data_IF_417421928030
#
_entry.id   IF_417421928030
#
_cell.length_a   1.000
_cell.length_b   1.000
_cell.length_c   1.000
_cell.angle_alpha   90.00
_cell.angle_beta   90.00
_cell.angle_gamma   90.00
#
_symmetry.space_group_name_H-M   'P 1'
#
loop_
_entity.id
_entity.type
_entity.pdbx_description
1 polymer ?
#
# COMPACT_ATOMS: atom_id res chain seq x y z
N UNK A 1 -13.05 -56.48 -67.69
CA UNK A 1 -14.43 -56.91 -67.73
C UNK A 1 -14.86 -58.25 -66.73
N UNK A 2 -15.81 -58.40 -65.92
CA UNK A 2 -15.65 -58.46 -64.66
C UNK A 2 -16.27 -59.73 -64.06
N UNK A 3 -16.14 -60.17 -62.78
CA UNK A 3 -17.28 -59.21 -61.69
C UNK A 3 -17.67 -59.10 -59.91
N UNK A 4 -18.26 -57.89 -60.06
CA UNK A 4 -19.22 -57.67 -59.01
C UNK A 4 -19.10 -58.05 -57.29
N UNK A 5 -19.14 -56.93 -57.02
CA UNK A 5 -20.33 -56.93 -55.56
C UNK A 5 -20.30 -57.56 -54.32
N UNK A 6 -20.13 -57.42 -52.71
CA UNK A 6 -21.34 -56.76 -52.21
C UNK A 6 -20.70 -56.05 -50.82
N UNK A 7 -20.83 -55.31 -50.09
CA UNK A 7 -21.28 -54.18 -49.20
C UNK A 7 -21.65 -55.05 -47.82
N UNK A 8 -21.27 -54.40 -46.94
CA UNK A 8 -22.04 -53.04 -46.11
C UNK A 8 -21.28 -53.08 -44.72
N UNK A 9 -20.87 -51.59 -44.44
CA UNK A 9 -21.62 -50.91 -43.39
C UNK A 9 -21.20 -49.77 -42.90
N UNK A 10 -22.09 -49.16 -42.53
CA UNK A 10 -21.96 -47.17 -41.94
C UNK A 10 -21.67 -47.23 -40.37
N UNK A 11 -20.34 -46.06 -40.31
CA UNK A 11 -20.58 -45.75 -38.74
C UNK A 11 -20.19 -44.19 -38.71
N UNK A 12 -21.43 -43.61 -38.78
CA UNK A 12 -21.07 -42.00 -39.01
C UNK A 12 -19.96 -41.54 -37.43
N UNK A 13 -19.31 -41.28 -36.98
CA UNK A 13 -18.75 -40.35 -36.31
C UNK A 13 -18.90 -38.92 -35.90
N UNK A 14 -19.83 -38.36 -35.50
CA UNK A 14 -20.19 -37.13 -35.30
C UNK A 14 -18.81 -36.45 -34.58
N UNK A 15 -18.54 -35.33 -34.81
CA UNK A 15 -17.19 -34.92 -33.70
C UNK A 15 -18.11 -33.95 -32.82
N UNK A 16 -18.21 -33.96 -31.69
CA UNK A 16 -18.69 -33.41 -30.77
C UNK A 16 -17.98 -32.08 -30.51
N UNK A 17 -18.19 -31.00 -30.57
CA UNK A 17 -17.74 -29.74 -30.51
C UNK A 17 -18.14 -29.52 -28.99
N UNK A 18 -16.44 -29.09 -28.55
CA UNK A 18 -16.75 -28.44 -27.02
C UNK A 18 -17.52 -27.51 -27.05
N UNK A 19 -18.14 -26.68 -26.35
CA UNK A 19 -18.67 -25.61 -25.56
C UNK A 19 -18.04 -24.63 -24.94
N UNK A 20 -17.84 -23.17 -25.08
CA UNK A 20 -16.93 -22.32 -23.96
C UNK A 20 -17.55 -23.43 -22.89
N UNK A 21 -16.18 -22.84 -21.64
CA UNK A 21 -16.39 -23.27 -20.22
C UNK A 21 -16.95 -21.99 -19.43
N UNK A 22 -17.53 -23.05 -18.79
CA UNK A 22 -18.61 -21.70 -17.63
C UNK A 22 -17.74 -20.94 -16.89
N UNK A 23 -17.76 -19.82 -16.71
CA UNK A 23 -17.00 -18.89 -15.74
C UNK A 23 -17.41 -19.82 -14.47
N UNK A 24 -16.25 -20.00 -13.28
CA UNK A 24 -16.71 -20.15 -12.05
C UNK A 24 -18.28 -19.19 -11.68
N UNK A 25 -19.16 -19.84 -11.06
CA UNK A 25 -20.31 -19.00 -10.46
C UNK A 25 -19.88 -18.75 -8.89
N UNK A 26 -19.20 -17.44 -8.73
CA UNK A 26 -18.85 -17.05 -7.33
C UNK A 26 -20.26 -16.86 -6.57
N UNK A 27 -19.67 -17.88 -5.65
CA UNK A 27 -21.28 -18.12 -4.60
C UNK A 27 -21.43 -16.79 -4.31
N UNK A 28 -23.00 -16.51 -3.74
CA UNK A 28 -23.07 -15.18 -3.27
C UNK A 28 -22.59 -14.88 -1.86
N UNK A 29 -22.15 -15.53 -1.02
CA UNK A 29 -21.66 -15.97 0.58
C UNK A 29 -19.92 -14.94 0.31
N UNK A 30 -19.82 -15.46 -1.06
CA UNK A 30 -17.73 -15.13 -1.20
C UNK A 30 -18.57 -13.68 -2.37
N UNK A 31 -19.37 -13.57 -2.87
CA UNK A 31 -19.99 -12.30 -3.40
C UNK A 31 -20.22 -10.82 -2.44
N UNK A 32 -20.79 -11.44 -1.30
CA UNK A 32 -21.28 -10.95 -0.08
C UNK A 32 -20.03 -10.47 0.86
N UNK A 33 -18.81 -10.89 0.90
CA UNK A 33 -17.85 -10.47 1.36
C UNK A 33 -16.84 -9.97 0.82
N UNK A 34 -16.55 -10.27 -0.22
CA UNK A 34 -16.07 -9.52 -1.33
C UNK A 34 -16.58 -8.09 -1.06
N UNK A 35 -18.37 -7.61 -1.65
CA UNK A 35 -18.46 -5.98 -1.09
C UNK A 35 -18.45 -5.90 -0.21
N UNK A 36 -18.52 -6.82 0.96
CA UNK A 36 -17.92 -5.65 2.62
C UNK A 36 -16.81 -5.70 2.43
N UNK A 37 -15.94 -6.00 1.80
CA UNK A 37 -14.38 -6.04 1.97
C UNK A 37 -13.61 -4.60 1.13
N UNK A 38 -14.67 -4.07 0.27
CA UNK A 38 -14.56 -3.34 -1.15
C UNK A 38 -15.36 -1.71 -0.85
N UNK A 39 -16.63 -1.90 0.57
CA UNK A 39 -17.35 -1.17 0.94
C UNK A 39 -16.74 -0.06 1.18
N UNK A 40 -16.80 1.11 0.76
CA UNK A 40 -16.14 2.69 1.00
C UNK A 40 -16.97 2.75 2.75
N UNK A 41 -15.29 3.60 3.11
CA UNK A 41 -15.84 4.08 4.72
C UNK A 41 -14.91 5.18 4.85
N UNK A 42 -15.90 6.14 5.65
CA UNK A 42 -15.60 7.05 6.42
C UNK A 42 -15.09 6.95 7.70
N UNK A 43 -13.67 7.92 8.05
CA UNK A 43 -12.94 7.87 9.04
C UNK A 43 -13.33 9.47 10.06
N UNK A 44 -13.71 9.43 10.76
CA UNK A 44 -14.07 10.25 12.61
C UNK A 44 -13.01 10.27 13.09
N UNK A 45 -12.90 11.34 14.12
CA UNK A 45 -11.42 11.14 15.10
C UNK A 45 -11.61 11.99 16.05
N UNK A 46 -10.64 11.26 16.82
CA UNK A 46 -10.20 12.16 18.55
C UNK A 46 -9.07 12.25 18.48
N UNK A 47 -8.32 13.35 19.23
CA UNK A 47 -6.62 13.81 19.47
C UNK A 47 -6.26 12.71 20.62
N UNK A 48 -4.76 13.00 20.54
CA UNK A 48 -3.79 12.32 21.82
C UNK A 48 -2.79 13.03 21.54
N UNK A 49 -2.06 13.63 22.43
CA UNK A 49 -1.27 14.71 22.23
C UNK A 49 0.16 14.03 22.78
N UNK A 50 1.20 14.18 22.10
CA UNK A 50 2.73 13.72 22.73
C UNK A 50 3.17 15.28 22.05
N UNK A 51 3.51 15.87 23.09
CA UNK A 51 4.68 17.30 23.01
C UNK A 51 6.26 16.53 22.76
N UNK A 52 6.45 16.95 21.78
CA UNK A 52 8.18 17.00 21.25
C UNK A 52 7.85 18.31 21.01
N UNK A 53 9.51 19.15 21.02
CA UNK A 53 10.08 20.00 20.57
C UNK A 53 10.32 20.73 19.10
N UNK A 54 9.81 20.51 18.03
CA UNK A 54 10.40 20.98 17.09
C UNK A 54 9.30 22.25 16.67
N UNK A 55 9.82 23.03 15.75
CA UNK A 55 9.05 24.73 14.92
C UNK A 55 7.30 24.18 15.21
N UNK A 56 7.20 24.85 15.98
CA UNK A 56 5.35 25.33 16.25
C UNK A 56 5.04 25.61 15.23
N UNK A 57 5.82 26.74 14.09
CA UNK A 57 4.69 26.87 12.97
C UNK A 57 4.67 25.40 11.63
N UNK A 58 5.57 24.68 11.68
CA UNK A 58 5.51 23.21 10.96
C UNK A 58 4.40 22.52 11.91
N UNK A 59 4.20 22.53 13.17
CA UNK A 59 3.20 21.47 14.10
C UNK A 59 1.65 22.20 13.72
N UNK A 60 1.86 23.46 13.93
CA UNK A 60 0.37 23.98 13.87
C UNK A 60 -0.76 24.53 12.38
N UNK A 61 0.73 24.05 11.46
CA UNK A 61 0.21 23.68 9.88
C UNK A 61 -0.34 22.51 9.57
N UNK A 62 0.37 21.76 9.91
CA UNK A 62 0.78 19.91 9.78
C UNK A 62 -1.00 19.95 10.86
N UNK A 63 -1.12 20.14 11.74
CA UNK A 63 -2.26 20.16 12.26
C UNK A 63 -3.34 20.80 12.05
N UNK A 64 -3.25 21.96 10.32
CA UNK A 64 -4.58 22.15 10.16
C UNK A 64 -4.42 21.52 8.48
N UNK A 65 -3.95 21.21 8.39
CA UNK A 65 -3.86 19.96 6.81
C UNK A 65 -4.30 19.09 7.49
N UNK A 66 -4.10 18.49 8.81
CA UNK A 66 -4.48 16.93 9.22
C UNK A 66 -5.90 17.56 9.53
N UNK A 67 -6.25 18.70 10.06
CA UNK A 67 -8.13 19.04 10.29
C UNK A 67 -8.94 18.15 9.49
N UNK A 68 -8.25 17.91 8.00
CA UNK A 68 -9.05 17.08 6.91
C UNK A 68 -9.05 15.64 7.52
N UNK A 69 -7.80 15.21 8.03
CA UNK A 69 -7.61 13.88 8.30
C UNK A 69 -6.84 13.39 9.40
N UNK A 70 -7.64 13.34 10.38
CA UNK A 70 -7.13 13.02 11.57
C UNK A 70 -7.22 11.52 12.26
N UNK A 71 -6.73 11.14 13.37
CA UNK A 71 -7.12 9.56 13.74
C UNK A 71 -7.73 8.73 15.14
N UNK A 72 -9.17 8.60 14.51
CA UNK A 72 -9.60 7.62 15.43
C UNK A 72 -10.90 6.80 15.52
N UNK A 73 -10.65 5.31 14.47
CA UNK A 73 -11.47 4.80 13.74
C UNK A 73 -13.01 4.60 14.94
N UNK A 74 -14.17 5.51 14.24
CA UNK A 74 -15.13 4.58 13.66
C UNK A 74 -15.48 4.68 12.44
N UNK A 75 -15.16 3.67 11.80
CA UNK A 75 -15.37 3.15 10.42
C UNK A 75 -16.72 3.51 10.06
N UNK A 76 -17.71 4.32 9.62
CA UNK A 76 -18.78 5.01 9.31
C UNK A 76 -18.86 4.52 7.77
N UNK A 77 -20.13 3.98 7.32
CA UNK A 77 -20.16 3.80 5.66
C UNK A 77 -20.42 5.03 4.96
N UNK A 78 -19.30 5.13 3.73
CA UNK A 78 -19.43 6.28 3.55
C UNK A 78 -20.43 6.82 2.71
N UNK A 79 -22.09 5.73 2.51
CA UNK A 79 -23.32 6.18 2.29
C UNK A 79 -23.89 7.14 3.32
N UNK A 80 -23.57 6.96 4.44
CA UNK A 80 -23.93 8.08 5.38
C UNK A 80 -23.43 9.37 5.79
N UNK A 81 -22.33 9.65 4.50
CA UNK A 81 -21.60 10.60 4.97
C UNK A 81 -21.40 11.08 3.09
N UNK A 82 -22.38 11.24 2.48
CA UNK A 82 -22.63 12.25 1.37
C UNK A 82 -21.53 13.56 1.70
N UNK A 83 -20.32 13.33 0.41
CA UNK A 83 -19.64 14.77 0.56
C UNK A 83 -18.16 14.83 0.99
N UNK A 84 -17.83 13.49 1.99
CA UNK A 84 -16.77 12.94 2.48
C UNK A 84 -15.67 12.86 1.44
N UNK A 85 -14.32 13.73 1.68
CA UNK A 85 -13.48 13.72 0.79
C UNK A 85 -12.63 12.48 0.90
N UNK A 86 -12.66 12.06 1.95
CA UNK A 86 -11.57 11.16 2.98
C UNK A 86 -12.21 9.54 2.88
N UNK A 87 -12.45 9.04 1.68
CA UNK A 87 -13.30 7.70 1.97
C UNK A 87 -11.77 6.74 1.33
N UNK A 88 -11.92 5.62 1.86
CA UNK A 88 -11.42 4.21 2.17
C UNK A 88 -11.72 3.27 1.47
N UNK A 89 -11.09 1.84 1.54
CA UNK A 89 -11.73 0.86 1.54
C UNK A 89 -11.79 0.12 2.88
N UNK A 90 -12.55 -1.11 3.10
CA UNK A 90 -12.23 -1.10 4.10
C UNK A 90 -11.03 -2.44 3.75
N UNK A 91 -10.96 -2.98 2.97
CA UNK A 91 -9.38 -3.46 2.83
C UNK A 91 -8.51 -3.20 2.99
N UNK A 92 -8.32 -1.32 2.27
CA UNK A 92 -7.19 -0.81 2.99
C UNK A 92 -6.78 -0.11 4.04
N UNK A 93 -8.07 0.52 4.76
CA UNK A 93 -8.00 0.44 5.89
C UNK A 93 -7.80 -0.47 6.69
N UNK A 94 -8.12 -2.03 6.59
CA UNK A 94 -7.48 -3.00 7.67
C UNK A 94 -6.07 -3.43 7.38
N UNK A 95 -5.98 -2.94 5.96
CA UNK A 95 -4.33 -3.32 5.73
C UNK A 95 -2.94 -2.37 6.70
N UNK A 96 -3.79 -1.01 6.39
CA UNK A 96 -3.34 0.08 7.28
C UNK A 96 -3.04 -0.15 8.67
N UNK A 97 -3.93 -0.20 9.70
CA UNK A 97 -4.25 -0.73 10.84
C UNK A 97 -3.58 -1.66 11.31
N UNK A 98 -3.43 -2.83 10.70
CA UNK A 98 -1.84 -3.69 10.91
C UNK A 98 -0.79 -3.41 10.35
N UNK A 99 -0.46 -2.61 9.36
CA UNK A 99 0.84 -2.01 9.14
C UNK A 99 0.86 -1.21 10.77
N UNK A 100 0.09 -0.15 11.01
CA UNK A 100 0.66 0.60 12.43
C UNK A 100 0.61 -0.35 13.78
N UNK A 101 0.00 -1.69 13.88
CA UNK A 101 0.67 -2.32 15.12
C UNK A 101 1.84 -3.28 14.95
N UNK A 102 1.79 -3.57 13.35
CA UNK A 102 3.28 -4.07 13.06
C UNK A 102 4.57 -2.75 13.22
N UNK A 103 4.41 -1.69 13.05
CA UNK A 103 5.63 -0.39 13.46
C UNK A 103 5.61 -0.50 15.15
N UNK A 104 4.57 -0.59 15.60
CA UNK A 104 4.59 -0.42 16.80
C UNK A 104 5.09 -1.60 17.79
N UNK A 105 4.99 -2.85 17.24
CA UNK A 105 5.83 -3.91 18.02
C UNK A 105 7.16 -4.03 17.29
N UNK A 106 7.69 -2.63 16.37
CA UNK A 106 8.91 -2.81 15.42
C UNK A 106 9.98 -1.77 16.46
N UNK A 107 9.39 -0.44 17.21
CA UNK A 107 9.71 0.20 18.26
C UNK A 107 10.21 0.30 19.47
N UNK A 108 12.12 0.07 19.21
CA UNK A 108 12.54 -0.34 20.50
C UNK A 108 12.03 0.84 21.66
N UNK A 109 11.60 1.60 21.52
CA UNK A 109 11.30 2.95 22.76
C UNK A 109 9.99 2.32 23.34
N UNK A 110 9.11 2.00 22.13
CA UNK A 110 7.79 0.72 23.51
C UNK A 110 8.16 0.15 23.84
N UNK A 111 9.65 -0.66 23.91
CA UNK A 111 10.03 -2.02 24.99
C UNK A 111 11.12 -1.27 25.89
N UNK A 112 11.06 0.08 26.12
CA UNK A 112 12.60 0.26 26.88
C UNK A 112 13.45 -0.17 26.54
N UNK A 113 13.65 -0.11 25.47
CA UNK A 113 15.03 -1.25 24.91
C UNK A 113 16.06 -0.49 23.86
N UNK A 114 17.08 -0.44 23.45
CA UNK A 114 17.97 0.19 22.52
C UNK A 114 18.69 -1.09 22.03
N UNK A 115 18.66 -0.97 20.45
CA UNK A 115 19.22 -2.09 19.78
C UNK A 115 20.55 -1.49 19.19
N UNK A 116 20.61 -0.72 18.24
CA UNK A 116 21.58 0.31 18.10
C UNK A 116 20.77 1.19 16.74
N UNK A 117 21.54 2.30 16.82
CA UNK A 117 21.04 3.49 15.96
C UNK A 117 20.62 3.50 14.32
N UNK A 118 19.04 3.83 13.73
CA UNK A 118 18.53 3.86 12.97
C UNK A 118 17.92 2.37 13.25
N UNK A 119 17.36 1.84 14.24
CA UNK A 119 17.06 0.38 13.95
C UNK A 119 15.78 0.25 13.54
N UNK A 120 14.84 1.30 14.38
CA UNK A 120 13.73 1.89 14.10
C UNK A 120 13.50 2.14 12.38
N UNK A 121 14.65 3.07 11.70
CA UNK A 121 14.54 3.07 10.49
C UNK A 121 14.47 2.00 9.69
N UNK A 122 15.53 0.88 9.73
CA UNK A 122 15.47 -0.05 9.18
C UNK A 122 14.51 -1.08 9.34
N UNK A 123 13.75 -0.97 10.52
CA UNK A 123 12.11 -1.52 11.03
C UNK A 123 11.18 -1.39 9.94
N UNK A 124 11.03 0.38 9.66
CA UNK A 124 10.08 1.10 8.85
C UNK A 124 10.81 0.32 7.00
N UNK A 125 11.47 0.23 6.90
CA UNK A 125 12.30 -0.14 5.71
C UNK A 125 11.65 -1.21 5.48
N UNK A 126 11.55 -2.62 6.55
CA UNK A 126 11.23 -3.68 6.15
C UNK A 126 9.64 -3.92 5.97
N UNK A 127 9.19 -3.15 6.62
CA UNK A 127 7.44 -2.54 6.72
C UNK A 127 7.17 -2.58 5.08
N UNK A 128 7.81 -1.66 4.93
CA UNK A 128 7.58 -1.31 3.47
C UNK A 128 7.94 -2.07 2.12
N UNK A 129 9.12 -2.76 2.30
CA UNK A 129 9.87 -3.61 1.17
C UNK A 129 8.19 -4.33 1.50
N UNK A 130 8.15 -5.44 2.32
CA UNK A 130 6.49 -6.53 2.39
C UNK A 130 5.33 -5.47 1.39
N UNK A 131 5.50 -4.69 1.97
CA UNK A 131 4.45 -3.71 1.05
C UNK A 131 4.36 -3.86 -0.43
N UNK A 132 5.54 -3.39 -1.21
CA UNK A 132 6.02 -3.64 -2.72
C UNK A 132 6.06 -4.90 -2.87
N UNK A 133 6.51 -6.15 -1.89
CA UNK A 133 6.27 -7.78 -2.26
C UNK A 133 4.77 -8.07 -2.17
N UNK A 134 3.82 -7.73 -1.52
CA UNK A 134 2.90 -7.42 -1.15
C UNK A 134 2.03 -7.14 -2.44
N UNK A 135 2.08 -5.79 -3.18
CA UNK A 135 1.57 -5.41 -4.49
C UNK A 135 2.19 -5.74 -5.58
N UNK A 136 3.77 -7.15 -5.74
CA UNK A 136 3.85 -7.94 -7.03
C UNK A 136 3.00 -9.17 -6.88
N UNK A 137 2.85 -9.69 -5.33
CA UNK A 137 2.02 -10.75 -5.22
C UNK A 137 0.58 -10.94 -5.92
N UNK A 138 -0.14 -9.64 -5.34
CA UNK A 138 -1.31 -9.47 -5.75
C UNK A 138 -1.71 -9.44 -7.53
N UNK A 139 -0.50 -9.18 -8.43
CA UNK A 139 -0.33 -9.33 -9.61
C UNK A 139 -1.38 -10.28 -9.91
N UNK A 140 -2.73 -9.56 -11.21
CA UNK A 140 -3.76 -9.98 -11.15
C UNK A 140 -5.16 -9.37 -10.64
N UNK A 141 -4.84 -9.01 -9.32
CA UNK A 141 -6.01 -8.87 -8.59
C UNK A 141 -5.77 -7.42 -8.23
N UNK A 142 -5.97 -6.45 -9.21
CA UNK A 142 -6.37 -5.23 -9.41
C UNK A 142 -6.81 -4.83 -7.78
N UNK A 143 -7.82 -4.79 -7.22
CA UNK A 143 -8.59 -4.92 -6.19
C UNK A 143 -7.48 -4.51 -5.32
N UNK A 144 -6.80 -5.87 -4.73
CA UNK A 144 -6.09 -6.53 -3.51
C UNK A 144 -4.95 -5.37 -3.91
N UNK A 145 -4.00 -4.98 -5.29
CA UNK A 145 -3.21 -4.27 -5.42
C UNK A 145 -3.71 -2.68 -5.00
N UNK A 146 -4.80 -2.29 -5.60
CA UNK A 146 -5.52 -0.63 -4.64
C UNK A 146 -5.41 -0.65 -3.45
N UNK A 147 -5.81 -2.00 -2.33
CA UNK A 147 -6.55 -2.05 -1.15
C UNK A 147 -4.59 -1.68 -0.76
N UNK A 148 -3.98 -2.26 -1.17
CA UNK A 148 -2.21 -1.79 -0.51
C UNK A 148 -1.86 -0.64 -0.95
N UNK A 149 -1.86 0.36 -2.46
CA UNK A 149 -1.81 1.61 -2.66
C UNK A 149 -2.83 2.56 -1.35
N UNK A 150 -3.99 1.87 -1.10
CA UNK A 150 -4.44 2.74 -0.02
C UNK A 150 -3.82 2.96 1.03
N UNK A 151 -3.65 1.55 1.56
CA UNK A 151 -2.58 1.46 3.09
C UNK A 151 -1.47 2.36 2.87
N UNK A 152 -0.43 2.08 1.67
CA UNK A 152 0.90 2.42 1.64
C UNK A 152 0.46 4.19 1.76
N UNK A 153 -0.12 4.85 1.33
CA UNK A 153 -0.54 6.15 1.45
C UNK A 153 -1.05 6.72 2.29
N UNK A 154 -1.54 6.11 3.41
CA UNK A 154 -2.13 6.30 4.74
C UNK A 154 -0.68 5.75 5.11
N UNK A 155 -0.43 4.91 5.34
CA UNK A 155 0.83 4.32 6.01
C UNK A 155 2.01 5.88 6.18
N UNK A 156 2.27 6.25 4.97
CA UNK A 156 3.16 6.86 4.34
C UNK A 156 3.03 8.64 5.16
N UNK A 157 1.98 8.59 5.34
CA UNK A 157 1.55 10.29 6.48
C UNK A 157 2.05 9.75 8.04
N UNK A 158 2.46 8.67 8.40
CA UNK A 158 2.94 8.62 9.89
C UNK A 158 4.37 8.92 10.36
N UNK A 159 4.64 9.65 11.02
CA UNK A 159 5.81 10.02 12.05
C UNK A 159 6.72 9.05 11.84
N UNK A 160 6.52 7.78 12.32
CA UNK A 160 7.21 6.92 11.86
C UNK A 160 8.38 6.67 10.49
N UNK A 161 7.64 6.98 9.45
CA UNK A 161 8.31 7.21 8.08
C UNK A 161 10.04 8.08 8.16
N UNK A 162 9.66 9.38 9.19
CA UNK A 162 10.85 10.24 9.06
C UNK A 162 12.01 9.15 9.64
N UNK A 163 11.57 8.25 10.46
CA UNK A 163 12.74 7.28 11.00
C UNK A 163 13.73 6.58 9.91
N UNK A 164 12.74 6.10 8.83
CA UNK A 164 13.04 5.57 7.48
C UNK A 164 13.89 6.57 6.66
N UNK A 165 13.41 8.20 6.53
CA UNK A 165 14.02 8.85 5.93
C UNK A 165 15.97 9.41 6.25
N UNK A 166 15.13 9.74 7.48
CA UNK A 166 16.78 10.03 8.51
C UNK A 166 17.69 8.98 8.26
N UNK A 167 17.41 7.26 8.05
CA UNK A 167 18.33 6.36 8.48
C UNK A 167 19.51 6.66 7.58
N UNK A 168 21.01 6.30 8.01
CA UNK A 168 22.11 6.62 7.69
C UNK A 168 22.48 5.85 6.11
N UNK A 169 21.43 4.64 5.70
CA UNK A 169 21.83 4.09 4.47
C UNK A 169 21.13 4.78 3.35
N UNK A 170 21.19 6.15 3.34
CA UNK A 170 20.57 7.05 2.16
C UNK A 170 20.15 6.23 0.51
N UNK A 171 21.56 5.61 0.22
CA UNK A 171 21.29 4.64 -1.32
C UNK A 171 20.16 3.60 -1.14
N UNK A 172 20.22 3.24 -0.16
CA UNK A 172 18.86 2.09 0.54
C UNK A 172 17.43 2.53 0.16
N UNK A 173 17.55 3.84 1.02
CA UNK A 173 16.21 4.72 1.48
C UNK A 173 15.42 5.12 0.03
N UNK A 174 16.55 5.74 -1.03
CA UNK A 174 16.49 6.42 -2.19
C UNK A 174 15.83 5.09 -3.08
N UNK A 175 16.23 4.21 -3.05
CA UNK A 175 15.87 3.02 -3.85
C UNK A 175 14.61 2.41 -3.11
N UNK A 176 14.51 2.37 -2.33
CA UNK A 176 12.93 1.81 -1.41
C UNK A 176 12.32 3.08 -2.17
N UNK A 177 11.97 4.21 -1.83
CA UNK A 177 11.36 5.71 -2.12
C UNK A 177 11.18 5.51 -3.95
N UNK A 178 12.18 5.26 -4.41
CA UNK A 178 12.20 5.34 -6.25
C UNK A 178 10.91 4.73 -6.79
N UNK A 179 10.47 2.70 -5.88
CA UNK A 179 10.58 1.96 -6.00
C UNK A 179 9.28 2.01 -6.15
N UNK A 180 8.43 2.32 -4.64
CA UNK A 180 7.05 3.30 -4.15
C UNK A 180 6.68 4.12 -5.19
N UNK A 181 7.22 4.72 -5.39
CA UNK A 181 7.02 5.97 -6.53
C UNK A 181 6.53 5.53 -8.03
N UNK A 182 7.22 4.07 -8.08
CA UNK A 182 6.59 3.85 -9.31
C UNK A 182 6.09 2.72 -9.14
N UNK A 183 5.76 2.03 -8.28
CA UNK A 183 4.25 0.98 -7.26
C UNK A 183 2.70 1.54 -8.17
N UNK A 184 2.92 3.08 -7.59
CA UNK A 184 1.77 3.97 -8.14
C UNK A 184 1.12 4.28 -9.29
N UNK A 185 1.90 4.46 -10.43
CA UNK A 185 1.70 4.98 -11.74
C UNK A 185 1.62 3.46 -12.58
N UNK A 186 2.14 2.75 -11.73
CA UNK A 186 1.73 1.23 -12.23
C UNK A 186 0.21 1.25 -12.64
N UNK A 187 -0.11 0.94 -10.81
CA UNK A 187 -1.37 1.26 -10.45
C UNK A 187 -2.08 1.92 -10.98
N UNK A 188 -1.93 3.00 -11.18
CA UNK A 188 -3.07 3.77 -12.66
C UNK A 188 -3.00 3.45 -13.48
N UNK A 189 -1.93 3.05 -14.13
CA UNK A 189 -1.63 2.31 -15.29
C UNK A 189 -3.04 1.26 -15.40
N UNK A 190 -2.91 0.27 -14.30
CA UNK A 190 -3.69 -1.37 -14.41
C UNK A 190 -5.34 -0.61 -14.25
N UNK A 191 -5.61 0.11 -13.52
CA UNK A 191 -6.89 0.71 -13.43
C UNK A 191 -7.05 1.25 -14.98
N UNK A 192 -6.59 2.35 -15.27
CA UNK A 192 -6.77 2.89 -16.90
C UNK A 192 -7.25 1.49 -18.05
N UNK A 193 -6.39 0.90 -18.05
CA UNK A 193 -6.53 -0.38 -18.73
C UNK A 193 -7.42 -0.94 -18.46
N UNK A 194 -7.87 -1.44 -17.16
CA UNK A 194 -9.39 -1.93 -16.69
C UNK A 194 -10.59 -1.10 -17.16
N UNK A 195 -10.32 0.09 -17.52
CA UNK A 195 -11.60 0.88 -17.50
C UNK A 195 -12.41 1.51 -16.00
N UNK A 196 -11.47 1.70 -15.35
CA UNK A 196 -11.58 1.57 -13.88
C UNK A 196 -10.93 3.01 -13.47
N UNK A 197 -10.22 3.73 -14.14
CA UNK A 197 -9.36 5.21 -13.84
C UNK A 197 -10.13 6.13 -14.55
N UNK A 198 -12.06 6.33 -14.10
CA UNK A 198 -12.54 7.54 -14.16
C UNK A 198 -13.60 7.65 -13.92
N UNK A 199 -14.35 8.97 -13.09
CA UNK A 199 -15.03 9.78 -12.13
C UNK A 199 -16.12 8.74 -11.66
N UNK A 200 -16.53 8.12 -12.73
CA UNK A 200 -17.69 7.24 -12.47
C UNK A 200 -17.38 5.19 -12.37
N UNK A 201 -16.22 5.44 -11.84
CA UNK A 201 -15.76 3.82 -11.29
C UNK A 201 -16.31 3.65 -10.21
N UNK A 202 -15.92 2.15 -10.12
CA UNK A 202 -16.24 1.67 -8.80
C UNK A 202 -14.98 2.05 -7.69
N UNK A 203 -14.29 2.55 -8.17
CA UNK A 203 -12.84 3.11 -7.08
C UNK A 203 -13.28 4.42 -6.91
N UNK A 204 -13.98 4.44 -5.82
CA UNK A 204 -14.24 5.67 -5.66
C UNK A 204 -13.92 6.88 -4.72
N UNK A 205 -12.20 6.27 -4.33
CA UNK A 205 -11.62 7.07 -3.48
C UNK A 205 -10.04 7.38 -4.37
N UNK A 206 -10.11 7.89 -5.73
CA UNK A 206 -8.49 7.58 -6.81
C UNK A 206 -8.56 8.95 -6.11
N UNK A 207 -9.07 10.18 -5.87
CA UNK A 207 -8.69 11.49 -6.20
C UNK A 207 -7.94 11.82 -4.40
N UNK A 208 -8.60 10.66 -3.24
CA UNK A 208 -7.90 10.78 -2.03
C UNK A 208 -6.82 10.26 -1.91
N UNK A 209 -6.78 8.96 -2.49
CA UNK A 209 -5.17 8.61 -2.56
C UNK A 209 -4.24 9.12 -3.42
N UNK A 210 -4.38 9.54 -4.88
CA UNK A 210 -3.42 10.56 -5.44
C UNK A 210 -2.83 11.34 -4.53
N UNK A 211 -4.20 12.37 -3.49
CA UNK A 211 -3.83 13.66 -2.80
C UNK A 211 -2.51 12.78 -1.83
N UNK A 212 -2.63 11.60 -1.27
CA UNK A 212 -1.69 11.34 -0.28
C UNK A 212 -0.54 10.72 -0.66
N UNK A 213 -0.18 10.21 -2.10
CA UNK A 213 0.95 9.97 -3.03
C UNK A 213 1.49 11.68 -3.21
N UNK A 214 0.79 12.35 -3.51
CA UNK A 214 1.37 13.64 -3.65
C UNK A 214 2.23 14.38 -2.70
N UNK A 215 1.41 14.30 -1.63
CA UNK A 215 1.72 14.80 -0.42
C UNK A 215 3.21 14.61 -0.26
N UNK A 216 3.25 13.10 0.05
CA UNK A 216 4.50 12.09 0.99
C UNK A 216 5.51 12.32 -0.56
N UNK A 217 5.27 12.68 -1.67
CA UNK A 217 6.61 12.68 -2.45
C UNK A 217 6.91 14.04 -2.58
N UNK A 218 6.41 15.23 -2.51
CA UNK A 218 6.34 16.89 -2.28
C UNK A 218 7.32 17.03 -0.70
N UNK A 219 6.78 16.33 0.19
CA UNK A 219 7.50 16.17 1.30
C UNK A 219 8.67 15.66 1.85
N UNK A 220 8.94 14.49 1.02
CA UNK A 220 9.86 13.70 1.36
C UNK A 220 11.23 14.21 0.14
N UNK A 221 10.65 15.06 -0.80
CA UNK A 221 11.77 15.27 -1.61
C UNK A 221 12.68 16.61 -0.81
N UNK A 222 12.42 17.22 0.36
CA UNK A 222 12.76 18.04 1.04
C UNK A 222 13.89 17.46 1.53
N UNK A 223 14.13 16.03 1.94
CA UNK A 223 15.00 15.63 2.26
C UNK A 223 16.19 14.73 1.54
N UNK A 224 16.17 15.37 -0.05
CA UNK A 224 16.88 15.22 -0.92
C UNK A 224 16.99 13.57 -1.71
N UNK A 225 15.42 13.03 -1.43
CA UNK A 225 14.74 11.73 -2.19
C UNK A 225 14.93 12.28 -3.72
N UNK A 226 15.13 11.94 -4.65
CA UNK A 226 15.39 12.35 -5.83
C UNK A 226 13.90 11.37 -6.60
N UNK A 227 13.05 11.43 -7.29
CA UNK A 227 11.92 11.30 -7.71
C UNK A 227 11.56 10.90 -8.98
N UNK A 228 12.54 11.16 -9.36
CA UNK A 228 12.61 11.06 -11.18
C UNK A 228 11.34 11.23 -11.65
N UNK A 229 10.18 12.93 -11.68
CA UNK A 229 9.46 13.15 -12.10
C UNK A 229 7.86 12.04 -11.79
N UNK A 230 8.07 11.64 -11.08
CA UNK A 230 6.99 10.76 -10.03
C UNK A 230 5.24 11.46 -10.22
N UNK A 231 5.93 12.24 -8.75
CA UNK A 231 4.87 13.26 -8.85
C UNK A 231 3.96 14.09 -10.19
N UNK A 232 4.72 14.20 -11.09
CA UNK A 232 4.33 14.68 -12.73
C UNK A 232 3.66 13.43 -13.44
N UNK A 233 4.09 12.33 -13.05
CA UNK A 233 3.55 11.61 -13.48
C UNK A 233 1.60 11.36 -13.06
N UNK A 234 1.66 11.13 -11.58
CA UNK A 234 0.81 11.04 -10.97
C UNK A 234 -0.18 12.36 -11.13
N UNK A 235 0.40 13.59 -11.54
CA UNK A 235 -0.47 14.53 -12.19
C UNK A 235 -1.20 14.48 -12.87
N UNK A 236 -0.33 13.83 -14.26
CA UNK A 236 -0.64 13.78 -15.47
C UNK A 236 -2.19 13.07 -15.18
N UNK A 237 -1.96 11.66 -15.19
CA UNK A 237 -3.34 10.67 -14.98
C UNK A 237 -4.19 11.52 -14.63
N UNK A 238 -4.11 12.32 -13.09
CA UNK A 238 -5.39 12.92 -12.60
C UNK A 238 -6.06 13.76 -13.43
N UNK A 239 -5.13 14.57 -14.30
CA UNK A 239 -5.61 15.79 -15.39
C UNK A 239 -6.13 15.27 -16.85
N UNK A 240 -5.34 14.23 -17.11
CA UNK A 240 -6.18 12.99 -18.45
C UNK A 240 -7.60 12.60 -18.10
N UNK A 241 -8.06 12.32 -17.11
CA UNK A 241 -8.97 11.70 -16.41
C UNK A 241 -10.06 12.47 -15.75
N UNK A 242 -9.87 13.98 -15.49
CA UNK A 242 -10.47 14.86 -14.87
C UNK A 242 -10.82 14.19 -13.58
N UNK A 243 -9.80 13.28 -12.88
CA UNK A 243 -10.38 13.48 -11.51
C UNK A 243 -9.65 14.67 -10.76
N UNK A 244 -11.09 14.59 -9.71
CA UNK A 244 -10.25 15.72 -8.57
C UNK A 244 -9.49 14.98 -7.50
N UNK A 245 -8.26 15.98 -7.47
CA UNK A 245 -7.69 15.46 -6.35
C UNK A 245 -7.54 16.26 -4.92
N UNK A 246 -7.84 15.32 -3.65
CA UNK A 246 -7.63 15.98 -3.27
C UNK A 246 -6.66 16.11 -1.67
N UNK A 247 -7.07 16.82 -0.78
CA UNK A 247 -5.96 17.27 -0.14
C UNK A 247 -4.69 17.99 -0.33
N UNK A 248 -4.76 18.82 -1.75
CA UNK A 248 -3.42 19.39 -1.88
C UNK A 248 -3.75 21.07 -1.60
N UNK A 249 -4.88 21.31 -0.85
CA UNK A 249 -5.04 22.88 -0.84
C UNK A 249 -3.79 24.16 -0.15
N UNK A 250 -2.77 23.43 0.48
CA UNK A 250 -1.71 24.16 1.15
C UNK A 250 -0.73 24.32 -0.72
N UNK A 251 -0.02 25.41 -0.02
CA UNK A 251 1.16 25.88 -0.99
C UNK A 251 2.27 25.41 -1.60
N UNK A 252 2.38 24.81 -0.89
CA UNK A 252 3.66 23.36 -0.99
C UNK A 252 3.52 22.57 -2.10
N UNK A 253 2.15 22.27 -2.02
CA UNK A 253 1.43 21.34 -2.58
C UNK A 253 0.80 22.10 -4.74
N UNK A 254 1.03 23.26 -4.52
CA UNK A 254 0.44 23.75 -5.75
C UNK A 254 1.72 24.23 -6.53
N UNK A 255 2.96 23.57 -6.69
CA UNK A 255 3.91 24.08 -7.17
C UNK A 255 4.48 22.72 -8.31
N UNK A 256 3.53 21.69 -8.30
CA UNK A 256 4.39 20.79 -9.88
C UNK A 256 3.22 22.15 -11.14
N UNK A 257 4.35 22.48 -11.21
CA UNK A 257 4.11 22.81 -13.31
C UNK A 257 3.49 21.71 -13.77
N UNK A 258 2.62 21.48 -14.46
CA UNK A 258 2.00 20.42 -15.18
C UNK A 258 2.76 20.49 -16.66
N UNK A 259 3.96 20.11 -16.89
CA UNK A 259 4.94 19.77 -18.13
C UNK A 259 3.40 18.76 -18.34
N UNK A 260 3.02 19.12 -19.85
CA UNK A 260 2.78 18.15 -20.85
C UNK A 260 3.31 16.43 -20.80
N UNK A 261 2.92 16.00 -19.56
CA UNK A 261 4.03 14.69 -19.57
C UNK A 261 3.14 13.58 -20.34
N UNK A 262 3.98 12.91 -21.00
CA UNK A 262 3.01 12.24 -22.61
C UNK A 262 3.28 10.54 -21.48
N UNK A 263 2.09 10.62 -21.29
CA UNK A 263 1.07 9.18 -20.78
C UNK A 263 1.44 7.88 -21.80
N UNK A 264 1.90 6.56 -21.40
CA UNK A 264 1.89 5.93 -22.33
C UNK A 264 0.38 5.03 -22.24
N UNK A 265 0.60 4.46 -23.42
CA UNK A 265 -1.08 4.04 -24.22
C UNK A 265 -1.10 3.24 -23.33
N UNK A 266 -2.71 2.98 -23.03
CA UNK A 266 -3.43 1.81 -21.82
C UNK A 266 -3.52 0.75 -22.98
N UNK A 267 -2.69 0.52 -23.08
CA UNK A 267 -2.66 -1.05 -24.20
C UNK A 267 -2.60 -2.41 -23.25
N UNK A 268 -3.42 -3.24 -23.90
CA UNK A 268 -3.36 -4.90 -22.96
C UNK A 268 -1.72 -5.50 -23.81
N UNK A 269 -0.59 -5.00 -24.53
CA UNK A 269 0.14 -5.26 -25.37
C UNK A 269 1.72 -4.62 -24.30
N UNK A 270 1.07 -3.87 -23.21
CA UNK A 270 2.10 -3.00 -22.57
C UNK A 270 1.99 -3.28 -20.71
N UNK A 271 2.18 -4.55 -20.55
CA UNK A 271 1.72 -4.79 -18.86
C UNK A 271 2.11 -3.71 -17.84
N UNK A 272 3.77 -3.76 -18.06
CA UNK A 272 4.53 -2.80 -17.17
C UNK A 272 4.96 -1.95 -17.74
N UNK A 273 4.16 -0.86 -18.25
CA UNK A 273 4.77 0.82 -18.87
C UNK A 273 5.58 1.78 -18.31
N UNK A 274 5.91 1.32 -17.00
CA UNK A 274 6.72 2.31 -15.88
C UNK A 274 7.81 1.42 -15.45
N UNK A 275 7.52 0.07 -15.79
CA UNK A 275 9.36 -0.67 -15.44
C UNK A 275 9.04 -1.13 -14.34
N UNK A 276 8.00 -1.15 -13.11
CA UNK A 276 7.62 -1.95 -12.01
C UNK A 276 8.41 -2.79 -11.95
N UNK A 277 8.68 -4.35 -12.56
CA UNK A 277 9.81 -5.11 -12.66
C UNK A 277 10.64 -5.24 -12.13
N UNK A 278 11.63 -4.17 -13.13
CA UNK A 278 12.68 -3.47 -13.26
C UNK A 278 13.29 -3.03 -12.30
N UNK A 279 12.10 -2.36 -11.27
CA UNK A 279 12.48 -1.38 -10.29
C UNK A 279 12.55 -2.42 -9.40
N UNK A 280 11.68 -3.67 -9.00
CA UNK A 280 11.37 -4.50 -8.12
C UNK A 280 12.88 -5.15 -7.95
N UNK A 281 13.64 -5.89 -9.09
CA UNK A 281 14.49 -6.63 -9.15
C UNK A 281 15.41 -5.59 -9.15
N UNK A 282 15.70 -4.61 -9.28
CA UNK A 282 16.50 -3.44 -8.77
C UNK A 282 16.90 -3.55 -7.34
N UNK A 283 15.88 -3.41 -6.69
CA UNK A 283 15.59 -3.29 -5.57
C UNK A 283 16.00 -4.54 -4.36
N UNK A 284 15.27 -6.26 -5.01
CA UNK A 284 15.83 -7.13 -4.71
C UNK A 284 17.42 -7.14 -5.01
N UNK A 285 18.34 -6.88 -5.80
CA UNK A 285 19.34 -7.19 -5.70
C UNK A 285 20.29 -6.34 -4.96
N UNK A 286 19.80 -4.68 -4.56
CA UNK A 286 20.23 -4.01 -3.53
C UNK A 286 20.19 -5.40 -1.90
N UNK A 287 19.30 -5.91 -1.96
CA UNK A 287 19.14 -6.47 -1.07
C UNK A 287 19.74 -7.83 -0.58
N UNK A 288 20.61 -8.15 -1.80
CA UNK A 288 21.27 -9.51 -1.78
C UNK A 288 20.19 -10.27 -2.12
N UNK A 289 18.40 -10.31 -2.70
CA UNK A 289 17.77 -11.19 -2.65
C UNK A 289 16.88 -11.02 -1.78
N UNK A 290 16.77 -10.63 -0.98
CA UNK A 290 16.66 -10.57 0.89
C UNK A 290 15.76 -9.15 1.24
N UNK A 291 14.45 -9.24 0.20
CA UNK A 291 14.16 -8.08 0.55
C UNK A 291 12.60 -8.66 1.61
N UNK A 292 12.70 -7.64 2.18
CA UNK A 292 11.58 -7.62 3.21
C UNK A 292 11.66 -8.41 4.45
N UNK A 293 10.79 -9.34 5.13
CA UNK A 293 10.46 -10.23 6.44
C UNK A 293 10.27 -9.87 7.64
N UNK A 294 10.27 -10.50 8.94
CA UNK A 294 10.13 -10.30 9.90
C UNK A 294 11.44 -10.28 11.23
N UNK A 295 12.85 -10.43 10.19
CA UNK A 295 13.54 -10.14 11.10
C UNK A 295 14.43 -8.36 12.24
N UNK A 296 12.67 -7.75 12.40
CA UNK A 296 13.25 -6.50 12.91
C UNK A 296 11.83 -6.58 13.48
N UNK A 297 10.93 -7.23 13.57
CA UNK A 297 10.00 -7.76 14.83
C UNK A 297 10.45 -7.79 16.31
N UNK A 298 10.77 -7.05 16.55
CA UNK A 298 10.88 -7.79 18.41
C UNK A 298 9.83 -8.97 19.20
N UNK A 299 8.70 -9.00 18.69
CA UNK A 299 7.96 -9.85 19.66
C UNK A 299 8.75 -11.46 18.65
N UNK A 300 8.98 -11.03 17.55
CA UNK A 300 10.07 -12.69 17.33
C UNK A 300 10.77 -12.63 17.92
N UNK A 301 11.48 -11.97 18.51
CA UNK A 301 13.27 -12.40 19.07
C UNK A 301 12.89 -13.20 20.02
N UNK A 302 14.43 -13.99 20.55
CA UNK A 302 13.90 -14.75 21.75
C UNK A 302 14.16 -13.65 23.03
N UNK A 303 13.77 -14.35 24.32
CA UNK A 303 13.53 -13.61 25.40
C UNK A 303 15.76 -13.30 25.76
N UNK A 304 16.17 -14.20 25.23
CA UNK A 304 17.99 -13.38 25.64
C UNK A 304 18.13 -12.35 24.47
N UNK A 305 17.69 -11.98 23.32
CA UNK A 305 18.22 -10.98 22.40
C UNK A 305 17.43 -9.87 22.77
N UNK A 306 16.01 -10.10 24.00
CA UNK A 306 15.54 -8.65 24.58
C UNK A 306 16.31 -8.30 25.21
N UNK A 307 16.24 -9.01 26.48
CA UNK A 307 16.54 -8.69 27.67
C UNK A 307 18.15 -8.36 27.06
N UNK A 308 19.37 -8.32 26.13
CA UNK A 308 20.12 -7.82 26.25
C UNK A 308 19.79 -6.31 25.17
N UNK A 309 18.97 -5.92 24.76
CA UNK A 309 18.91 -4.83 24.11
C UNK A 309 18.02 -3.78 25.57
N UNK A 310 17.34 -4.87 26.39
CA UNK A 310 16.75 -4.32 27.62
C UNK A 310 17.23 -3.18 28.51
N UNK A 311 16.99 -1.81 28.71
CA UNK A 311 18.00 -1.20 29.22
C UNK A 311 17.95 -1.54 30.90
N UNK A 312 17.26 -2.18 31.56
CA UNK A 312 17.23 -3.06 33.23
C UNK A 312 17.60 -4.35 33.01
N UNK A 313 17.77 -5.03 31.66
CA UNK A 313 18.41 -6.40 31.37
C UNK A 313 17.22 -7.59 31.74
N UNK A 314 16.15 -7.01 31.54
CA UNK A 314 14.66 -8.04 31.63
C UNK A 314 14.20 -8.10 30.70
N UNK A 315 13.07 -9.37 30.47
CA UNK A 315 12.73 -9.44 29.20
C UNK A 315 10.98 -8.75 29.02
N UNK A 316 11.28 -6.92 28.40
CA UNK A 316 10.41 -6.33 28.52
C UNK A 316 8.76 -6.84 28.01
N UNK A 317 9.09 -8.49 27.77
CA UNK A 317 7.69 -8.92 26.90
C UNK A 317 7.09 -9.98 27.80
N UNK A 318 6.15 -10.03 28.61
CA UNK A 318 5.60 -10.87 29.64
C UNK A 318 4.90 -12.18 29.11
N UNK A 319 5.29 -13.37 29.75
CA UNK A 319 5.37 -14.74 29.45
C UNK A 319 3.54 -14.83 28.78
N UNK A 320 2.72 -14.30 29.32
CA UNK A 320 1.27 -14.06 29.42
C UNK A 320 1.31 -13.79 27.83
N UNK A 321 1.48 -12.17 27.62
CA UNK A 321 1.70 -11.55 26.61
C UNK A 321 2.41 -12.43 25.08
N UNK A 322 3.21 -12.93 25.42
CA UNK A 322 4.17 -14.11 24.36
C UNK A 322 3.23 -15.02 23.59
N UNK A 323 2.17 -15.57 25.21
CA UNK A 323 1.15 -16.80 24.56
C UNK A 323 0.21 -16.09 23.51
N UNK A 324 -0.34 -15.31 24.05
CA UNK A 324 -1.04 -14.53 22.63
C UNK A 324 -0.48 -13.71 21.37
N UNK A 325 0.24 -14.03 21.82
CA UNK A 325 1.01 -13.23 20.54
C UNK A 325 1.61 -14.50 19.50
N UNK A 326 1.91 -15.27 20.26
CA UNK A 326 1.87 -17.03 19.38
C UNK A 326 0.49 -17.73 18.91
N UNK A 327 -0.81 -17.59 19.79
CA UNK A 327 -1.80 -17.61 19.14
C UNK A 327 -2.83 -16.68 18.35
N UNK A 328 -2.04 -15.62 17.74
CA UNK A 328 -2.43 -15.02 16.48
C UNK A 328 -3.15 -13.43 16.89
N UNK A 329 -2.96 -13.58 18.09
CA UNK A 329 -3.40 -12.33 18.49
C UNK A 329 -2.61 -11.24 18.99
N UNK A 330 -2.90 -9.98 18.64
CA UNK A 330 -2.23 -8.90 18.14
C UNK A 330 -1.86 -8.10 19.73
N UNK A 331 -0.80 -7.33 19.85
CA UNK A 331 -0.13 -7.00 21.03
C UNK A 331 -0.69 -5.27 20.61
N UNK A 332 -1.77 -5.15 21.42
CA UNK A 332 -1.71 -3.18 21.58
C UNK A 332 -1.04 -3.00 22.79
N UNK A 333 -0.22 -2.23 22.05
CA UNK A 333 1.06 -1.55 23.02
C UNK A 333 0.07 -0.32 22.98
N UNK A 334 -0.12 0.63 24.40
CA UNK A 334 -1.08 1.75 24.23
C UNK A 334 -0.01 2.94 24.08
N UNK A 335 -0.55 3.39 23.29
CA UNK A 335 -0.05 4.55 22.94
C UNK A 335 0.21 5.57 24.46
#
# INVERSE_FOLDING_TARGET
>A
MPPKRKSSDSGSSAKKSKGPAKSPEVDMETERALNKRWAPVSTEVTENESEDEEDEEFIEQKKKDDAEADDATTLEPASEHPGEKWIFTNAGVAKWIALKQCTAVRDPDNFEMHVYNDFFGYAVMELVENLLLDFDEAAGDWKMQWAICEATGLYFQMSAIMSMVGCEDGDTVNAICTTFATMFPTMLATLERNDLFKSDSEVKNLGAVIGLFIRFIVDVEEYGINWDDHDAKIAAYATKHDITVHGLNHKRYEKSSREEFDLPEATADSNDPWGWQKALATLKEIHDENLGGDSKDITSWTSAERKKASFNNKDPIPRSAMTHIKNGDIMELGG
#
